data_IF_041720739170
#
_entry.id   IF_041720739170
#
_cell.length_a   1.000
_cell.length_b   1.000
_cell.length_c   1.000
_cell.angle_alpha   90.00
_cell.angle_beta   90.00
_cell.angle_gamma   90.00
#
_symmetry.space_group_name_H-M   'P 1'
#
loop_
_entity.id
_entity.type
_entity.pdbx_description
1 polymer ?
#
# COMPACT_ATOMS: atom_id res chain seq x y z
N UNK A 1 22.30 -23.93 38.30
CA UNK A 1 20.84 -24.21 37.33
C UNK A 1 21.31 -23.97 35.92
N UNK A 2 21.96 -24.53 35.44
CA UNK A 2 21.99 -24.79 33.45
C UNK A 2 20.73 -24.66 32.81
N UNK A 3 20.07 -23.42 31.76
CA UNK A 3 19.71 -23.19 31.06
C UNK A 3 19.89 -24.66 30.24
N UNK A 4 18.20 -25.12 29.40
CA UNK A 4 18.26 -26.14 28.79
C UNK A 4 19.14 -25.84 27.52
N UNK A 5 19.41 -26.50 26.49
CA UNK A 5 20.74 -26.30 25.68
C UNK A 5 19.51 -25.63 24.42
N UNK A 6 18.58 -26.05 24.23
CA UNK A 6 17.23 -25.47 23.45
C UNK A 6 17.06 -23.70 23.80
N UNK A 7 17.53 -23.42 24.92
CA UNK A 7 17.06 -22.25 25.62
C UNK A 7 18.13 -21.49 24.96
N UNK A 8 19.46 -22.04 25.43
CA UNK A 8 20.73 -21.56 24.85
C UNK A 8 21.15 -21.05 23.37
N UNK A 9 20.65 -21.92 22.34
CA UNK A 9 20.66 -21.35 21.38
C UNK A 9 19.60 -20.41 20.69
N UNK A 10 18.62 -20.64 21.29
CA UNK A 10 17.31 -19.38 21.05
C UNK A 10 17.55 -18.16 21.70
N UNK A 11 18.31 -18.03 22.66
CA UNK A 11 18.76 -16.28 23.05
C UNK A 11 19.79 -15.80 21.95
N UNK A 12 21.22 -17.11 21.46
CA UNK A 12 21.87 -16.49 20.95
C UNK A 12 21.38 -16.18 19.83
N UNK A 13 20.58 -16.84 18.98
CA UNK A 13 19.73 -16.57 17.75
C UNK A 13 19.00 -15.70 17.88
N UNK A 14 18.32 -14.97 19.34
CA UNK A 14 17.99 -13.35 19.19
C UNK A 14 18.65 -12.27 19.49
N UNK A 15 19.96 -12.52 20.01
CA UNK A 15 21.06 -11.18 20.23
C UNK A 15 21.45 -11.27 18.53
N UNK A 16 21.76 -12.05 17.82
CA UNK A 16 22.22 -11.87 16.64
C UNK A 16 21.20 -11.34 15.96
N UNK A 17 19.80 -11.56 16.01
CA UNK A 17 18.72 -10.74 15.25
C UNK A 17 18.62 -9.70 15.97
N UNK A 18 18.61 -9.17 16.97
CA UNK A 18 18.82 -7.94 17.88
C UNK A 18 20.19 -7.01 16.96
N UNK A 19 21.00 -7.58 16.90
CA UNK A 19 22.25 -7.14 16.10
C UNK A 19 21.96 -6.49 14.69
N UNK A 20 21.54 -7.64 14.04
CA UNK A 20 21.36 -7.70 12.84
C UNK A 20 20.42 -6.29 12.74
N UNK A 21 19.30 -6.38 13.26
CA UNK A 21 17.83 -5.09 12.79
C UNK A 21 18.83 -4.01 13.42
N UNK A 22 19.99 -3.79 13.80
CA UNK A 22 20.51 -2.50 13.78
C UNK A 22 20.92 -1.92 12.88
N UNK A 23 21.20 -2.91 11.67
CA UNK A 23 21.96 -2.33 10.33
C UNK A 23 20.67 -2.08 9.50
N UNK A 24 19.05 -2.29 9.30
CA UNK A 24 18.66 -1.88 9.13
C UNK A 24 18.18 -0.05 8.65
N UNK A 25 18.31 0.39 8.02
CA UNK A 25 18.13 1.86 7.34
C UNK A 25 17.42 2.82 7.73
N UNK A 26 15.84 1.89 8.14
CA UNK A 26 15.00 2.79 8.57
C UNK A 26 14.44 2.69 10.55
N UNK A 27 15.01 4.06 11.20
CA UNK A 27 14.22 3.99 12.42
C UNK A 27 13.24 2.80 13.02
N UNK A 28 11.88 3.13 12.01
CA UNK A 28 10.96 2.24 12.13
C UNK A 28 10.88 0.62 12.05
N UNK A 29 11.64 0.43 10.64
CA UNK A 29 12.12 -1.07 10.49
C UNK A 29 12.81 -1.82 12.11
N UNK A 30 13.56 -1.09 12.40
CA UNK A 30 14.60 -0.94 13.60
C UNK A 30 13.48 -1.48 14.88
N UNK A 31 12.52 -0.50 15.42
CA UNK A 31 11.89 -0.40 16.02
C UNK A 31 10.61 -2.10 16.19
N UNK A 32 10.18 -2.09 14.75
CA UNK A 32 8.67 -3.07 14.30
C UNK A 32 9.64 -4.43 14.40
N UNK A 33 10.85 -4.70 13.88
CA UNK A 33 12.01 -6.23 13.96
C UNK A 33 12.02 -6.49 15.78
N UNK A 34 12.60 -5.33 16.37
CA UNK A 34 12.65 -5.73 17.76
C UNK A 34 11.88 -6.11 18.66
N UNK A 35 10.28 -5.48 18.33
CA UNK A 35 9.31 -5.88 18.78
C UNK A 35 9.10 -7.42 18.36
N UNK A 36 8.87 -7.43 17.51
CA UNK A 36 8.68 -9.07 16.84
C UNK A 36 9.65 -9.87 17.22
N UNK A 37 10.92 -9.47 16.99
CA UNK A 37 11.67 -10.53 17.50
C UNK A 37 11.55 -10.70 19.20
N UNK A 38 11.26 -9.95 19.92
CA UNK A 38 10.88 -10.43 21.20
C UNK A 38 9.57 -10.92 21.90
N UNK A 39 8.35 -10.84 21.04
CA UNK A 39 7.14 -11.52 20.65
C UNK A 39 7.49 -12.71 20.30
N UNK A 40 8.18 -12.98 19.24
CA UNK A 40 8.39 -14.29 18.89
C UNK A 40 8.95 -15.45 19.44
N UNK A 41 10.00 -14.72 20.56
CA UNK A 41 11.23 -15.29 21.76
C UNK A 41 9.73 -15.88 22.60
N UNK A 42 9.37 -14.85 23.00
CA UNK A 42 8.52 -15.07 24.29
C UNK A 42 7.43 -16.38 24.18
N UNK A 43 6.63 -16.21 22.46
CA UNK A 43 5.92 -17.52 21.78
C UNK A 43 6.74 -18.80 21.72
N UNK A 44 8.31 -18.61 21.79
CA UNK A 44 8.72 -19.95 21.87
C UNK A 44 8.71 -20.21 23.41
N UNK A 45 9.16 -19.36 24.02
CA UNK A 45 9.52 -19.65 25.19
C UNK A 45 8.24 -20.32 26.01
N UNK A 46 7.01 -19.63 25.92
CA UNK A 46 5.71 -19.79 26.90
C UNK A 46 5.10 -21.10 25.77
N UNK A 47 5.71 -22.05 24.87
CA UNK A 47 4.96 -23.32 23.85
C UNK A 47 5.22 -24.34 24.49
N UNK A 48 4.31 -25.23 25.58
CA UNK A 48 4.80 -26.15 25.64
C UNK A 48 5.50 -27.46 24.78
N UNK A 49 6.36 -28.18 25.29
CA UNK A 49 6.85 -29.09 24.19
C UNK A 49 6.01 -30.14 23.53
N UNK A 50 4.42 -29.71 22.80
CA UNK A 50 4.27 -31.09 22.60
C UNK A 50 4.27 -30.98 20.73
N UNK A 51 4.95 -31.95 20.34
CA UNK A 51 4.93 -32.56 19.05
C UNK A 51 6.34 -31.51 18.29
N UNK A 52 7.22 -31.39 19.03
CA UNK A 52 8.21 -30.79 18.30
C UNK A 52 7.42 -29.36 18.10
N UNK A 53 6.70 -28.68 18.62
CA UNK A 53 5.89 -27.24 18.45
C UNK A 53 6.97 -26.05 18.30
N UNK A 54 8.02 -26.16 19.34
CA UNK A 54 8.92 -25.10 19.46
C UNK A 54 10.28 -25.43 18.93
N UNK A 55 10.54 -26.60 18.67
CA UNK A 55 11.61 -26.70 17.44
C UNK A 55 11.19 -26.28 15.68
N UNK A 56 9.48 -26.00 15.42
CA UNK A 56 8.98 -25.69 14.34
C UNK A 56 9.03 -24.00 14.77
N UNK A 57 9.15 -23.63 15.81
CA UNK A 57 8.89 -22.09 16.00
C UNK A 57 10.21 -21.31 15.90
N UNK A 58 11.01 -21.88 16.48
CA UNK A 58 12.63 -21.48 16.08
C UNK A 58 13.14 -21.87 14.49
N UNK A 59 12.78 -22.95 14.03
CA UNK A 59 13.08 -22.81 12.61
C UNK A 59 12.73 -21.74 11.57
N UNK A 60 10.84 -21.64 12.00
CA UNK A 60 10.58 -20.11 11.31
C UNK A 60 11.37 -19.06 11.84
N UNK A 61 11.89 -18.74 13.07
CA UNK A 61 12.63 -17.31 13.70
C UNK A 61 14.10 -17.56 12.96
N UNK A 62 14.63 -18.63 12.77
CA UNK A 62 16.36 -18.59 11.96
C UNK A 62 16.16 -18.17 10.76
N UNK A 63 14.52 -18.54 9.92
CA UNK A 63 14.27 -18.48 8.33
C UNK A 63 14.15 -16.91 8.38
N UNK A 64 13.66 -16.00 9.83
CA UNK A 64 13.64 -14.80 9.35
C UNK A 64 14.32 -13.91 9.83
N UNK A 65 15.72 -14.36 10.33
CA UNK A 65 16.74 -13.62 10.89
C UNK A 65 17.35 -13.93 9.31
N UNK A 66 17.57 -15.23 9.08
CA UNK A 66 18.12 -15.53 7.26
C UNK A 66 17.47 -14.35 6.83
N UNK A 67 16.35 -14.20 6.49
CA UNK A 67 15.97 -12.96 5.22
C UNK A 67 16.05 -12.00 5.86
N UNK A 68 16.20 -11.13 7.11
CA UNK A 68 17.05 -9.93 7.45
C UNK A 68 18.33 -9.36 6.76
N UNK A 69 19.14 -10.59 7.25
CA UNK A 69 20.50 -11.03 6.64
C UNK A 69 20.57 -10.50 5.11
N UNK A 70 19.74 -11.09 4.68
CA UNK A 70 19.99 -11.35 3.39
C UNK A 70 19.46 -9.72 2.50
N UNK A 71 18.52 -9.33 3.01
CA UNK A 71 17.88 -8.01 3.14
C UNK A 71 19.30 -6.71 3.32
N UNK A 72 19.88 -7.21 4.57
CA UNK A 72 21.02 -6.06 4.72
C UNK A 72 22.31 -6.33 3.49
N UNK A 73 22.00 -7.53 2.68
CA UNK A 73 23.27 -7.99 2.12
C UNK A 73 22.80 -7.56 0.79
N UNK A 74 21.36 -6.46 0.61
CA UNK A 74 21.20 -6.03 -0.47
C UNK A 74 20.06 -6.96 -1.49
N UNK A 75 19.80 -8.06 -0.86
CA UNK A 75 19.05 -8.89 -1.49
C UNK A 75 17.63 -8.26 -1.55
N UNK A 76 17.21 -7.98 -3.15
CA UNK A 76 15.43 -7.64 -3.34
C UNK A 76 14.51 -8.02 -2.41
N UNK A 77 14.56 -9.22 -3.15
CA UNK A 77 13.11 -9.95 -2.33
C UNK A 77 13.17 -10.04 -1.30
N UNK A 78 14.22 -10.25 -0.23
CA UNK A 78 14.40 -10.20 1.25
C UNK A 78 13.85 -8.55 1.84
N UNK A 79 14.54 -7.79 0.94
CA UNK A 79 14.07 -6.37 1.56
C UNK A 79 12.74 -6.02 1.30
N UNK A 80 11.90 -6.74 0.18
CA UNK A 80 10.63 -5.79 0.32
C UNK A 80 9.92 -6.79 0.69
N UNK A 81 10.18 -8.46 1.41
CA UNK A 81 9.46 -9.00 2.14
C UNK A 81 9.57 -8.01 3.83
N UNK A 82 10.44 -7.64 3.78
CA UNK A 82 11.25 -7.39 5.34
C UNK A 82 10.27 -5.78 5.26
N UNK A 83 10.23 -4.75 4.19
CA UNK A 83 9.58 -4.24 3.96
C UNK A 83 7.38 -4.44 4.45
N UNK A 84 7.04 -5.50 3.51
CA UNK A 84 5.85 -5.59 3.33
C UNK A 84 5.63 -6.20 4.30
N UNK A 85 6.47 -6.67 5.39
CA UNK A 85 5.92 -7.49 6.81
C UNK A 85 5.88 -6.07 7.74
N UNK A 86 6.86 -4.91 7.97
CA UNK A 86 7.08 -4.28 8.88
C UNK A 86 5.83 -3.14 8.54
N UNK A 87 5.27 -3.15 7.02
CA UNK A 87 4.06 -2.29 6.91
C UNK A 87 2.87 -2.04 7.13
N UNK A 88 2.43 -3.77 7.31
CA UNK A 88 1.47 -4.30 7.59
C UNK A 88 0.81 -4.74 6.00
N UNK A 89 1.73 -5.36 4.88
CA UNK A 89 1.64 -5.83 3.59
C UNK A 89 1.30 -7.22 4.15
N UNK A 90 1.81 -7.49 4.79
CA UNK A 90 1.83 -9.27 4.78
C UNK A 90 2.16 -9.73 6.13
N UNK A 91 1.64 -10.80 7.10
CA UNK A 91 1.39 -11.03 8.47
C UNK A 91 0.61 -10.69 9.58
N UNK A 92 0.49 -10.73 10.90
CA UNK A 92 -0.05 -10.17 11.62
C UNK A 92 -0.56 -8.95 11.75
N UNK A 93 0.58 -8.22 11.43
CA UNK A 93 0.42 -6.61 11.44
C UNK A 93 -0.96 -5.83 10.21
N UNK A 94 -0.62 -6.93 9.32
CA UNK A 94 -1.70 -6.71 8.14
C UNK A 94 -3.20 -7.05 8.42
N UNK A 95 -3.56 -7.86 9.69
CA UNK A 95 -4.33 -7.85 9.68
C UNK A 95 -5.05 -7.18 11.02
N UNK A 96 -4.38 -6.83 12.21
CA UNK A 96 -4.20 -6.27 12.84
C UNK A 96 -4.60 -4.37 12.58
N UNK A 97 -4.10 -3.86 11.04
CA UNK A 97 -4.61 -2.56 10.34
C UNK A 97 -6.00 -3.10 9.49
N UNK A 98 -6.15 -4.27 8.96
CA UNK A 98 -7.21 -4.29 8.36
C UNK A 98 -8.78 -4.30 9.20
N UNK A 99 -8.36 -5.38 10.53
CA UNK A 99 -9.55 -5.62 11.65
C UNK A 99 -10.39 -4.06 12.11
N UNK A 100 -10.00 -3.21 12.36
CA UNK A 100 -10.68 -2.01 12.44
C UNK A 100 -11.41 -1.57 11.15
N UNK A 101 -11.24 -1.77 10.10
CA UNK A 101 -12.01 -1.50 8.75
C UNK A 101 -13.28 -2.58 8.68
N UNK A 102 -13.02 -3.61 9.88
CA UNK A 102 -14.65 -4.33 9.04
C UNK A 102 -15.00 -4.18 10.51
N UNK A 103 -14.99 -3.63 11.05
CA UNK A 103 -16.10 -3.78 12.20
C UNK A 103 -16.14 -1.78 12.69
N UNK A 104 -17.93 -1.42 11.89
CA UNK A 104 -18.19 0.02 12.37
C UNK A 104 -18.88 -0.04 13.44
N UNK A 105 -18.90 0.47 15.05
CA UNK A 105 -19.64 0.36 15.87
C UNK A 105 -20.73 1.46 15.77
N UNK A 106 -20.61 2.32 14.97
CA UNK A 106 -21.60 3.15 14.51
C UNK A 106 -22.80 2.54 13.68
N UNK A 107 -22.31 1.69 12.75
CA UNK A 107 -23.60 1.35 11.28
C UNK A 107 -24.54 0.42 12.59
N UNK A 108 -25.88 0.71 12.25
CA UNK A 108 -26.89 0.03 12.34
C UNK A 108 -26.28 -1.81 11.45
N UNK A 109 -26.28 -2.82 11.97
CA UNK A 109 -25.86 -4.08 11.71
C UNK A 109 -27.38 -4.41 10.79
N UNK A 110 -27.36 -5.10 9.60
CA UNK A 110 -28.88 -5.17 8.60
C UNK A 110 -29.29 -6.16 9.65
N UNK A 111 -30.88 -6.63 9.30
CA UNK A 111 -31.23 -7.68 9.89
C UNK A 111 -31.06 -9.02 9.88
N UNK A 112 -31.20 -10.13 10.00
CA UNK A 112 -30.58 -11.83 10.09
C UNK A 112 -31.37 -12.42 8.74
N UNK A 113 -31.09 -12.80 7.81
CA UNK A 113 -31.18 -13.21 6.52
C UNK A 113 -32.09 -14.44 7.19
N UNK A 114 -31.73 -15.37 8.20
CA UNK A 114 -33.01 -16.30 8.66
C UNK A 114 -32.86 -15.52 10.12
N UNK A 115 -34.43 -15.46 10.70
CA UNK A 115 -35.12 -14.40 11.59
C UNK A 115 -34.40 -15.17 13.16
N UNK A 116 -34.22 -16.31 13.34
CA UNK A 116 -33.96 -16.84 14.55
C UNK A 116 -32.73 -17.13 14.86
N UNK A 117 -31.38 -16.71 13.89
CA UNK A 117 -29.82 -17.08 13.74
C UNK A 117 -29.42 -15.77 13.51
N UNK A 118 -28.70 -14.80 14.57
CA UNK A 118 -28.13 -13.66 14.82
C UNK A 118 -26.89 -13.85 13.73
N UNK A 119 -26.15 -14.85 13.58
CA UNK A 119 -24.79 -14.91 12.85
C UNK A 119 -25.41 -15.52 11.31
N UNK A 120 -26.58 -14.90 11.07
CA UNK A 120 -27.00 -14.91 9.56
C UNK A 120 -27.02 -13.74 9.06
N UNK A 121 -26.54 -12.75 9.66
CA UNK A 121 -26.55 -11.01 9.39
C UNK A 121 -25.56 -11.04 7.94
N UNK A 122 -25.74 -10.11 7.00
CA UNK A 122 -25.27 -10.01 6.26
C UNK A 122 -23.62 -9.25 6.59
N UNK A 123 -22.66 -8.88 5.97
CA UNK A 123 -21.76 -8.48 6.36
C UNK A 123 -21.81 -7.03 6.15
N UNK A 124 -21.66 -5.83 6.95
CA UNK A 124 -21.25 -4.94 6.45
C UNK A 124 -20.31 -4.67 6.12
N UNK A 125 -20.46 -3.11 5.04
CA UNK A 125 -19.14 -2.70 4.51
C UNK A 125 -19.72 -1.32 4.95
N UNK A 126 -18.46 -0.99 5.74
CA UNK A 126 -18.06 0.29 6.53
C UNK A 126 -17.50 1.32 5.09
N UNK A 127 -18.19 3.03 5.19
CA UNK A 127 -17.94 3.81 3.87
C UNK A 127 -16.18 3.75 3.62
N UNK A 128 -15.56 3.47 4.58
CA UNK A 128 -13.85 3.06 4.24
C UNK A 128 -13.66 1.93 3.76
N UNK A 129 -13.93 0.91 3.88
CA UNK A 129 -14.07 -0.35 3.36
C UNK A 129 -14.58 -0.19 1.82
N UNK A 130 -15.80 0.04 2.12
CA UNK A 130 -16.65 0.19 1.05
C UNK A 130 -15.62 0.81 -0.63
N UNK A 131 -15.10 2.03 -0.14
CA UNK A 131 -14.23 2.81 -0.83
C UNK A 131 -12.67 1.88 -1.74
N UNK A 132 -12.09 1.58 0.07
CA UNK A 132 -11.05 0.68 -0.65
C UNK A 132 -11.47 -0.47 -1.60
N UNK A 133 -12.59 -1.14 -1.52
CA UNK A 133 -13.20 -2.56 -2.29
C UNK A 133 -13.95 -2.00 -3.75
N UNK A 134 -13.70 -0.44 -3.74
CA UNK A 134 -14.28 -0.09 -5.73
C UNK A 134 -13.13 0.65 -6.22
N UNK A 135 -12.44 0.72 -5.21
CA UNK A 135 -10.96 1.68 -6.15
C UNK A 135 -9.64 0.12 -6.25
N UNK A 136 -9.19 0.58 -7.62
CA UNK A 136 -8.01 -0.42 -8.04
C UNK A 136 -6.85 -0.57 -7.16
N UNK A 137 -6.75 0.78 -7.08
CA UNK A 137 -5.50 1.24 -6.23
C UNK A 137 -5.47 0.88 -4.98
N UNK A 138 -6.52 -0.19 -4.00
CA UNK A 138 -5.89 -0.54 -2.36
C UNK A 138 -6.42 -2.05 -2.72
N UNK A 139 -6.21 -2.45 -3.96
CA UNK A 139 -6.57 -3.67 -3.71
C UNK A 139 -5.09 -4.87 -4.46
N UNK A 140 -5.07 -6.14 -3.86
CA UNK A 140 -3.85 -6.84 -4.65
C UNK A 140 -4.06 -7.00 -6.14
N UNK A 141 -5.64 -7.43 -6.31
CA UNK A 141 -6.09 -7.35 -8.15
C UNK A 141 -6.63 -6.11 -8.41
N UNK A 142 -6.00 -6.35 -9.72
CA UNK A 142 -5.85 -4.56 -10.10
C UNK A 142 -7.74 -4.35 -10.46
N UNK A 143 -8.67 -5.54 -10.57
CA UNK A 143 -9.80 -5.55 -11.09
C UNK A 143 -10.56 -5.15 -9.34
N UNK A 144 -11.71 -3.44 -9.39
CA UNK A 144 -12.10 -3.06 -8.55
C UNK A 144 -13.67 -3.59 -8.44
N UNK A 145 -14.45 -3.41 -7.37
CA UNK A 145 -15.51 -3.50 -7.28
C UNK A 145 -16.64 -2.95 -8.08
N UNK A 146 -17.77 -3.03 -8.39
CA UNK A 146 -18.86 -2.03 -8.40
C UNK A 146 -19.79 -2.08 -7.08
N UNK A 147 -20.16 -0.67 -7.15
CA UNK A 147 -21.26 -0.56 -5.65
C UNK A 147 -22.27 -2.03 -5.76
N UNK A 148 -22.25 -2.09 -6.43
CA UNK A 148 -23.51 -3.09 -6.88
C UNK A 148 -23.38 -4.42 -6.92
N UNK A 149 -21.79 -4.69 -6.85
CA UNK A 149 -21.37 -6.09 -6.20
C UNK A 149 -20.88 -6.01 -4.64
N UNK A 150 -21.36 -4.65 -4.14
CA UNK A 150 -21.10 -5.12 -2.66
C UNK A 150 -22.35 -5.47 -1.84
N UNK A 151 -23.26 -5.21 -2.42
CA UNK A 151 -24.99 -5.53 -2.03
C UNK A 151 -25.38 -6.92 -2.60
N UNK A 152 -24.99 -7.28 -3.81
CA UNK A 152 -25.45 -8.33 -4.81
C UNK A 152 -23.89 -9.07 -5.10
N UNK A 153 -23.38 -9.94 -4.56
CA UNK A 153 -21.81 -10.42 -5.09
C UNK A 153 -22.24 -11.11 -6.08
N UNK A 154 -21.25 -11.16 -7.52
CA UNK A 154 -21.22 -11.86 -8.55
C UNK A 154 -21.38 -13.24 -8.45
N UNK A 155 -20.95 -13.88 -7.03
CA UNK A 155 -20.49 -14.90 -7.20
C UNK A 155 -22.39 -15.33 -5.87
N UNK A 156 -23.01 -15.20 -6.14
CA UNK A 156 -24.69 -14.79 -5.98
C UNK A 156 -25.15 -15.29 -7.26
N UNK A 157 -26.07 -16.77 -7.40
CA UNK A 157 -26.45 -16.88 -8.03
C UNK A 157 -28.01 -16.14 -8.73
N UNK A 158 -28.20 -15.64 -9.29
CA UNK A 158 -29.47 -14.97 -9.60
C UNK A 158 -30.93 -15.66 -8.88
N UNK A 159 -30.99 -16.97 -8.96
CA UNK A 159 -32.11 -17.67 -8.14
C UNK A 159 -31.65 -17.22 -6.58
N UNK A 160 -31.22 -16.24 -6.23
CA UNK A 160 -31.22 -15.83 -4.94
C UNK A 160 -32.16 -14.35 -4.62
N UNK A 161 -32.59 -13.86 -5.99
CA UNK A 161 -33.37 -13.08 -6.21
C UNK A 161 -34.91 -13.58 -6.21
N UNK A 162 -36.27 -13.32 -5.67
CA UNK A 162 -37.01 -14.60 -5.82
C UNK A 162 -37.86 -13.40 -7.14
N UNK A 163 -37.75 -12.74 -7.83
CA UNK A 163 -38.07 -12.14 -9.00
C UNK A 163 -37.34 -12.88 -10.22
N UNK A 164 -36.20 -13.47 -9.92
CA UNK A 164 -36.02 -14.07 -11.56
C UNK A 164 -36.73 -15.41 -11.65
N UNK A 165 -36.45 -15.12 -12.98
CA UNK A 165 -36.69 -16.59 -13.81
C UNK A 165 -36.20 -17.64 -13.48
N UNK A 166 -35.05 -17.93 -12.95
CA UNK A 166 -34.32 -19.02 -12.35
C UNK A 166 -35.69 -19.23 -11.05
N UNK A 167 -35.66 -18.26 -10.11
CA UNK A 167 -35.80 -18.59 -8.67
C UNK A 167 -37.21 -19.17 -9.18
N UNK A 168 -38.01 -18.60 -10.05
CA UNK A 168 -39.46 -18.89 -10.24
C UNK A 168 -39.36 -20.89 -11.25
N UNK A 169 -38.59 -21.03 -11.71
CA UNK A 169 -38.43 -22.42 -12.38
C UNK A 169 -37.73 -23.74 -11.28
N UNK A 170 -36.83 -22.94 -10.67
CA UNK A 170 -36.28 -23.97 -9.65
C UNK A 170 -35.82 -23.91 -8.34
N UNK A 171 -37.23 -22.50 -8.06
CA UNK A 171 -37.50 -22.70 -6.88
C UNK A 171 -36.20 -21.66 -6.15
N UNK A 172 -36.25 -20.81 -4.63
CA UNK A 172 -35.43 -20.11 -4.16
C UNK A 172 -34.27 -20.60 -3.72
N UNK A 173 -33.15 -19.76 -3.79
CA UNK A 173 -31.96 -20.31 -3.15
C UNK A 173 -32.42 -20.77 -1.65
N UNK A 174 -31.54 -21.12 -0.98
CA UNK A 174 -31.78 -21.64 0.16
C UNK A 174 -31.18 -20.92 1.31
N UNK A 175 -31.62 -19.75 2.19
CA UNK A 175 -31.04 -18.92 2.84
C UNK A 175 -29.64 -19.27 3.50
N UNK A 176 -29.36 -20.47 4.38
CA UNK A 176 -28.15 -20.85 4.44
C UNK A 176 -26.61 -20.91 3.33
N UNK A 177 -27.76 -21.07 2.51
CA UNK A 177 -26.31 -21.35 1.35
C UNK A 177 -26.07 -19.68 0.91
N UNK A 178 -27.06 -18.75 0.55
CA UNK A 178 -27.12 -17.64 -0.05
C UNK A 178 -26.42 -16.36 1.02
N UNK A 179 -26.43 -17.28 2.68
CA UNK A 179 -25.34 -16.16 3.83
C UNK A 179 -23.71 -16.56 4.01
N UNK A 180 -23.42 -18.16 4.04
CA UNK A 180 -22.57 -18.66 3.12
C UNK A 180 -21.84 -17.63 2.01
N UNK A 181 -22.06 -17.72 1.22
CA UNK A 181 -21.93 -17.28 -0.62
C UNK A 181 -21.55 -15.75 -0.41
N UNK A 182 -22.32 -15.15 0.81
CA UNK A 182 -21.99 -13.88 1.22
C UNK A 182 -20.65 -13.37 1.98
N UNK A 183 -20.70 -13.87 3.30
CA UNK A 183 -19.51 -14.39 3.71
C UNK A 183 -18.45 -15.04 3.16
N UNK A 184 -18.58 -15.49 2.66
CA UNK A 184 -17.26 -16.28 1.46
C UNK A 184 -16.90 -15.05 0.41
N UNK A 185 -17.68 -14.23 0.11
CA UNK A 185 -17.49 -13.36 -1.27
C UNK A 185 -16.66 -12.36 0.15
N UNK A 186 -17.30 -11.88 1.16
CA UNK A 186 -16.76 -10.80 2.30
C UNK A 186 -15.27 -11.24 2.39
N UNK A 187 -15.02 -12.08 2.92
CA UNK A 187 -13.66 -12.53 3.80
C UNK A 187 -12.96 -12.55 2.89
N UNK A 188 -13.47 -13.17 1.23
CA UNK A 188 -12.33 -13.50 0.00
C UNK A 188 -12.25 -11.96 -0.45
N UNK A 189 -12.54 -10.70 -0.12
CA UNK A 189 -12.75 -9.77 -1.08
C UNK A 189 -12.29 -9.37 0.22
N UNK A 190 -12.63 -8.72 1.11
CA UNK A 190 -11.31 -7.96 2.34
C UNK A 190 -10.11 -8.32 2.73
N UNK A 191 -9.70 -9.66 2.34
CA UNK A 191 -8.67 -10.69 2.18
C UNK A 191 -7.89 -10.18 1.31
N UNK A 192 -7.90 -9.21 -0.29
CA UNK A 192 -7.36 -8.67 -0.85
C UNK A 192 -7.18 -7.40 -1.01
N UNK A 193 -8.05 -6.44 -0.06
CA UNK A 193 -7.51 -4.96 0.33
C UNK A 193 -5.77 -4.88 1.13
N UNK A 194 -5.34 -4.25 0.16
CA UNK A 194 -4.06 -3.40 1.10
C UNK A 194 -4.68 -2.72 2.14
N UNK A 195 -4.20 -2.80 3.48
CA UNK A 195 -4.60 -1.72 4.76
C UNK A 195 -4.05 -0.27 4.24
N UNK A 196 -4.67 0.54 4.35
CA UNK A 196 -4.41 1.69 4.61
C UNK A 196 -3.27 2.38 5.63
N UNK A 197 -2.48 3.13 5.48
CA UNK A 197 -1.77 3.55 6.72
C UNK A 197 -1.89 4.43 7.76
N UNK A 198 -2.68 5.27 6.81
CA UNK A 198 -3.32 6.54 7.50
C UNK A 198 -4.52 7.55 6.61
N UNK A 199 -5.79 8.29 6.96
CA UNK A 199 -6.67 8.66 6.33
C UNK A 199 -6.03 10.15 6.57
N UNK A 200 -6.43 10.80 5.55
CA UNK A 200 -6.16 12.56 5.34
C UNK A 200 -7.40 12.82 4.69
N UNK A 201 -7.91 14.07 5.81
CA UNK A 201 -8.86 14.64 5.97
C UNK A 201 -8.77 15.65 4.67
N UNK A 202 -9.85 16.39 3.66
CA UNK A 202 -9.34 17.24 2.76
C UNK A 202 -11.60 17.90 3.10
N UNK A 203 -10.92 19.52 3.53
CA UNK A 203 -12.19 20.08 3.30
C UNK A 203 -12.23 20.45 1.73
N UNK A 204 -13.87 20.83 1.14
CA UNK A 204 -14.09 21.20 -0.26
C UNK A 204 -13.31 22.20 -0.16
N UNK A 205 -13.15 23.34 0.44
CA UNK A 205 -12.00 24.38 -0.04
C UNK A 205 -10.86 24.13 -0.46
N UNK A 206 -9.96 24.40 -1.27
CA UNK A 206 -9.09 24.22 -1.94
C UNK A 206 -7.83 24.14 -1.44
N UNK A 207 -7.56 23.96 0.43
CA UNK A 207 -7.05 23.41 1.48
C UNK A 207 -6.22 21.53 1.25
N UNK A 208 -4.71 21.78 0.91
CA UNK A 208 -4.41 20.47 0.40
C UNK A 208 -4.77 19.53 1.59
N UNK A 209 -4.98 18.13 1.49
CA UNK A 209 -5.44 17.16 2.14
C UNK A 209 -4.33 17.35 3.73
N UNK A 210 -4.77 17.37 4.88
CA UNK A 210 -4.03 17.03 5.90
C UNK A 210 -4.16 15.90 6.74
N UNK A 211 -3.32 15.08 7.63
CA UNK A 211 -3.29 13.82 8.47
C UNK A 211 -3.42 14.64 10.06
N UNK A 212 -3.42 15.95 9.79
CA UNK A 212 -3.32 16.40 11.37
C UNK A 212 -4.41 15.61 12.11
N UNK A 213 -4.04 15.36 13.58
CA UNK A 213 -5.07 15.03 14.53
C UNK A 213 -6.14 16.09 14.57
N UNK A 214 -6.05 17.29 14.25
CA UNK A 214 -7.26 18.12 14.43
C UNK A 214 -8.02 18.40 13.51
N UNK A 215 -7.80 18.23 12.49
CA UNK A 215 -8.90 18.33 11.16
C UNK A 215 -9.24 16.85 10.97
N UNK A 216 -8.92 15.58 11.87
CA UNK A 216 -9.69 14.24 11.62
C UNK A 216 -10.68 14.39 12.65
N UNK A 217 -10.00 14.64 13.69
CA UNK A 217 -11.38 14.70 14.84
C UNK A 217 -12.05 16.19 14.67
N UNK A 218 -12.20 17.16 13.78
CA UNK A 218 -13.52 18.01 13.20
C UNK A 218 -14.00 17.14 12.45
N UNK A 219 -13.53 16.61 11.59
CA UNK A 219 -14.10 15.49 10.65
C UNK A 219 -15.19 14.47 10.97
N UNK A 220 -14.55 14.39 12.44
CA UNK A 220 -15.02 13.24 12.95
C UNK A 220 -14.97 11.96 12.48
N UNK A 221 -14.00 11.66 11.79
CA UNK A 221 -13.13 10.76 11.24
C UNK A 221 -12.44 9.15 12.14
N UNK A 222 -12.65 8.12 12.23
CA UNK A 222 -12.28 6.96 12.69
C UNK A 222 -11.01 6.96 12.47
N UNK A 223 -10.08 7.58 13.39
CA UNK A 223 -8.46 7.28 13.06
C UNK A 223 -8.23 5.63 12.89
N UNK A 224 -7.18 4.92 12.03
CA UNK A 224 -7.10 3.83 11.79
C UNK A 224 -5.63 3.71 11.62
N UNK A 225 -4.71 2.38 11.96
CA UNK A 225 -3.78 1.93 11.63
C UNK A 225 -2.60 2.93 12.69
N UNK A 226 -1.67 3.67 11.67
CA UNK A 226 -0.72 4.32 12.29
C UNK A 226 -0.57 6.15 11.93
N UNK A 227 -1.83 6.17 12.51
CA UNK A 227 -2.44 7.24 12.40
C UNK A 227 -1.29 8.35 13.58
N UNK A 228 -1.50 9.56 13.18
CA UNK A 228 -0.34 10.69 14.13
C UNK A 228 1.29 9.99 14.11
N UNK A 229 1.98 8.64 13.52
CA UNK A 229 3.15 8.00 13.68
C UNK A 229 4.00 8.81 12.83
N UNK A 230 3.67 9.63 11.82
CA UNK A 230 4.13 10.21 10.84
C UNK A 230 4.66 9.11 9.86
N UNK A 231 4.27 7.73 9.16
CA UNK A 231 5.45 7.18 9.20
C UNK A 231 5.08 7.39 7.27
N UNK A 232 4.36 7.78 6.77
CA UNK A 232 3.60 7.87 5.52
C UNK A 232 4.77 8.92 5.12
N UNK A 233 5.01 10.15 5.94
CA UNK A 233 6.01 11.09 5.86
C UNK A 233 7.30 10.58 5.65
N UNK A 234 7.70 9.83 6.89
CA UNK A 234 8.97 9.47 7.10
C UNK A 234 9.17 8.45 5.21
N UNK A 235 8.24 7.72 4.64
CA UNK A 235 8.27 7.21 3.25
C UNK A 235 8.91 8.08 2.83
N UNK A 236 7.91 9.03 2.10
CA UNK A 236 7.57 10.06 1.21
C UNK A 236 9.48 10.88 1.06
N UNK A 237 10.13 10.68 2.61
CA UNK A 237 11.33 11.85 3.18
C UNK A 237 12.34 10.99 2.54
N UNK A 238 12.26 9.52 2.57
CA UNK A 238 12.87 8.52 1.96
C UNK A 238 13.25 8.57 0.53
N UNK A 239 11.91 8.33 0.08
CA UNK A 239 11.73 8.80 -1.56
C UNK A 239 12.72 9.83 -1.98
N UNK A 240 12.14 10.90 -1.35
CA UNK A 240 12.85 11.99 -1.26
C UNK A 240 11.37 12.96 -2.43
N UNK A 241 11.47 14.28 -1.92
CA UNK A 241 10.44 14.68 -3.06
C UNK A 241 10.60 14.58 -4.67
N UNK A 242 9.72 14.01 -5.03
CA UNK A 242 9.79 13.73 -6.68
C UNK A 242 9.88 15.15 -7.11
N UNK A 243 11.79 15.35 -7.66
CA UNK A 243 12.09 16.30 -8.06
C UNK A 243 11.47 16.40 -9.66
N UNK A 244 10.56 17.27 -9.65
CA UNK A 244 9.84 17.73 -11.38
C UNK A 244 11.28 17.95 -11.63
N UNK A 245 11.55 17.68 -12.66
CA UNK A 245 12.45 17.99 -13.53
C UNK A 245 14.21 17.60 -13.23
N UNK A 246 14.39 17.95 -12.11
CA UNK A 246 16.02 17.70 -11.60
C UNK A 246 16.49 16.68 -11.86
N UNK A 247 16.40 16.25 -13.38
CA UNK A 247 17.59 15.59 -13.96
C UNK A 247 19.07 15.95 -12.81
N UNK A 248 20.16 14.99 -12.75
CA UNK A 248 21.38 15.02 -12.25
C UNK A 248 21.73 16.27 -13.03
N UNK A 249 22.59 17.17 -12.69
CA UNK A 249 22.70 18.64 -13.46
C UNK A 249 23.95 17.90 -14.35
N UNK A 250 23.91 18.16 -15.82
CA UNK A 250 24.46 17.55 -16.27
C UNK A 250 25.93 18.13 -16.27
N UNK A 251 26.89 17.77 -16.86
CA UNK A 251 28.43 18.58 -16.39
C UNK A 251 28.59 19.88 -17.22
N UNK A 252 27.75 20.00 -18.32
CA UNK A 252 27.63 21.33 -19.30
C UNK A 252 27.19 21.91 -18.58
N UNK A 253 25.49 21.70 -17.76
CA UNK A 253 24.69 22.40 -16.78
C UNK A 253 25.43 22.72 -15.70
N UNK A 254 26.23 22.36 -15.19
CA UNK A 254 27.39 22.66 -14.19
C UNK A 254 28.39 23.71 -14.26
N UNK A 255 29.00 23.73 -15.88
CA UNK A 255 29.77 24.67 -15.95
C UNK A 255 29.03 26.24 -16.64
N UNK A 256 27.78 26.13 -17.11
CA UNK A 256 26.95 27.07 -17.33
C UNK A 256 26.81 27.68 -16.04
N UNK A 257 26.09 26.91 -15.12
CA UNK A 257 25.77 27.85 -13.75
C UNK A 257 26.99 28.08 -13.02
N UNK A 258 28.19 27.86 -13.27
CA UNK A 258 29.44 28.55 -12.98
C UNK A 258 29.83 29.90 -13.94
N UNK A 259 29.34 29.57 -14.56
CA UNK A 259 29.40 31.02 -15.41
C UNK A 259 28.57 31.69 -14.94
N UNK A 260 27.23 31.62 -14.75
CA UNK A 260 26.50 32.78 -14.68
C UNK A 260 26.34 33.26 -12.66
N UNK A 261 27.44 32.64 -11.89
CA UNK A 261 27.90 32.65 -10.52
C UNK A 261 26.84 32.58 -9.68
N UNK A 262 25.73 31.61 -9.98
CA UNK A 262 25.45 30.63 -9.14
C UNK A 262 25.84 29.59 -8.61
N UNK A 263 25.88 29.94 -7.14
CA UNK A 263 26.90 29.13 -6.04
C UNK A 263 25.79 27.92 -6.17
N UNK A 264 25.94 26.66 -6.46
CA UNK A 264 24.75 25.32 -6.42
C UNK A 264 24.74 25.04 -4.87
N UNK A 265 23.73 25.28 -4.75
CA UNK A 265 23.01 24.98 -3.50
C UNK A 265 23.48 23.86 -3.01
N UNK A 266 24.11 23.69 -1.45
CA UNK A 266 24.63 23.00 -0.65
C UNK A 266 24.20 21.41 -1.17
N UNK A 267 25.22 20.57 -1.28
CA UNK A 267 24.59 18.92 -1.46
C UNK A 267 23.51 18.98 -0.39
N UNK A 268 22.01 18.65 -0.78
CA UNK A 268 21.09 18.78 0.06
C UNK A 268 21.54 17.25 0.75
N UNK A 269 21.33 16.87 2.52
CA UNK A 269 21.95 15.61 2.75
C UNK A 269 21.77 14.65 2.63
N UNK A 270 22.96 13.80 2.09
CA UNK A 270 23.16 12.80 1.28
C UNK A 270 21.85 11.67 1.19
N UNK A 271 21.38 11.96 -0.27
CA UNK A 271 19.84 11.36 -0.56
C UNK A 271 20.13 9.86 -0.12
N UNK A 272 19.35 8.66 0.30
CA UNK A 272 19.40 7.08 0.25
C UNK A 272 19.69 7.10 -0.95
N UNK A 273 20.49 5.86 -0.89
CA UNK A 273 20.36 4.97 -2.00
C UNK A 273 19.94 5.18 -3.01
N UNK A 274 20.17 5.09 -4.44
CA UNK A 274 18.90 5.05 -5.07
C UNK A 274 18.14 3.74 -4.98
N UNK A 275 18.96 2.48 -5.03
CA UNK A 275 18.33 1.59 -4.30
C UNK A 275 17.55 1.57 -3.54
N UNK A 276 17.26 2.05 -2.24
CA UNK A 276 16.68 2.54 -1.26
C UNK A 276 15.52 2.64 -1.66
N UNK A 277 15.47 4.31 -2.07
CA UNK A 277 14.44 4.98 -2.75
C UNK A 277 13.76 4.15 -3.80
N UNK A 278 14.10 3.15 -4.65
CA UNK A 278 13.28 2.53 -5.52
C UNK A 278 12.20 1.68 -4.47
N UNK A 279 12.87 0.89 -3.79
CA UNK A 279 11.82 -0.17 -2.89
C UNK A 279 11.10 0.34 -1.84
N UNK A 280 11.29 1.78 -1.23
CA UNK A 280 10.35 2.69 -0.98
C UNK A 280 9.03 3.06 -2.13
N UNK A 281 9.57 3.39 -3.03
CA UNK A 281 8.52 3.90 -4.26
C UNK A 281 7.43 2.69 -4.71
N UNK A 282 8.15 1.59 -4.71
CA UNK A 282 7.38 0.01 -4.54
C UNK A 282 6.42 0.04 -3.56
N UNK A 283 6.91 0.30 -2.52
CA UNK A 283 6.00 0.38 -1.15
C UNK A 283 4.82 1.32 -1.06
N UNK A 284 5.15 2.36 -1.30
CA UNK A 284 4.04 3.31 -1.99
C UNK A 284 3.40 2.70 -2.84
N UNK A 285 3.28 2.25 -3.97
CA UNK A 285 2.54 1.68 -4.73
C UNK A 285 1.81 0.47 -4.32
N UNK A 286 1.89 -0.32 -3.06
CA UNK A 286 1.28 -0.86 -2.19
C UNK A 286 0.59 -0.23 -0.91
N UNK A 287 0.55 1.09 -0.84
CA UNK A 287 -0.06 1.79 0.47
C UNK A 287 -1.16 2.71 -0.39
N UNK A 288 -2.15 2.49 -0.10
CA UNK A 288 -3.44 3.54 -0.73
C UNK A 288 -3.61 4.33 0.21
N UNK A 289 -3.60 5.53 -0.04
CA UNK A 289 -3.91 6.49 0.91
C UNK A 289 -5.64 6.89 0.64
N UNK A 290 -5.87 7.22 1.86
CA UNK A 290 -7.41 7.49 1.83
C UNK A 290 -7.74 8.53 2.18
N UNK A 291 -8.39 9.43 1.72
CA UNK A 291 -9.10 11.24 1.55
C UNK A 291 -10.26 11.03 2.32
N UNK A 292 -10.57 11.31 3.02
CA UNK A 292 -12.03 11.72 3.02
C UNK A 292 -12.42 13.27 3.02
N UNK A 293 -12.90 13.74 1.67
CA UNK A 293 -13.60 15.05 1.38
C UNK A 293 -14.85 15.13 2.54
N UNK A 294 -14.56 16.38 2.76
CA UNK A 294 -15.74 16.45 3.84
C UNK A 294 -16.00 17.82 3.49
N UNK A 295 -17.80 18.53 3.80
CA UNK A 295 -17.99 19.96 3.70
C UNK A 295 -18.75 19.93 4.94
N UNK A 296 -18.76 21.54 5.68
CA UNK A 296 -19.62 21.60 7.13
C UNK A 296 -21.07 21.28 6.74
N UNK A 297 -21.04 20.26 7.64
CA UNK A 297 -22.84 20.25 8.29
C UNK A 297 -22.78 18.67 7.07
N UNK A 298 -22.19 18.28 6.25
CA UNK A 298 -22.53 17.33 5.35
C UNK A 298 -21.48 15.89 5.58
N UNK A 299 -22.40 14.49 5.23
CA UNK A 299 -21.10 13.53 5.34
C UNK A 299 -20.57 14.14 3.82
N UNK A 300 -19.41 13.55 4.77
CA UNK A 300 -17.72 13.38 3.46
C UNK A 300 -18.03 12.37 2.83
N UNK A 301 -17.32 11.99 1.72
CA UNK A 301 -17.25 10.82 0.65
C UNK A 301 -15.95 10.63 0.96
N UNK A 302 -15.35 9.24 0.99
CA UNK A 302 -14.04 8.59 1.46
C UNK A 302 -13.63 8.36 -0.46
N UNK A 303 -12.37 8.61 -1.13
CA UNK A 303 -11.63 8.45 -2.06
C UNK A 303 -10.52 7.92 -1.28
N UNK A 304 -9.87 7.07 -2.56
CA UNK A 304 -8.84 6.40 -2.26
C UNK A 304 -8.09 6.16 -3.63
N UNK A 305 -6.27 7.08 -3.84
CA UNK A 305 -5.68 7.27 -4.69
C UNK A 305 -4.15 6.26 -4.32
N UNK A 306 -3.35 6.25 -5.12
CA UNK A 306 -1.70 5.96 -4.69
C UNK A 306 -0.99 7.03 -4.80
N UNK A 307 0.16 7.15 -4.13
CA UNK A 307 1.06 8.34 -4.32
C UNK A 307 1.52 8.34 -5.33
N UNK A 308 1.94 9.47 -6.08
CA UNK A 308 2.62 10.25 -7.38
C UNK A 308 3.78 9.47 -7.37
N UNK A 309 4.38 9.71 -6.78
CA UNK A 309 6.00 8.67 -6.08
C UNK A 309 5.86 7.27 -6.45
N UNK A 310 4.80 6.53 -6.64
CA UNK A 310 5.00 4.88 -6.31
C UNK A 310 5.36 4.88 -8.22
N UNK A 311 6.28 3.42 -7.64
CA UNK A 311 6.62 2.71 -8.68
C UNK A 311 5.04 1.42 -9.25
N UNK A 312 4.65 2.37 -9.13
CA UNK A 312 3.00 1.53 -9.84
C UNK A 312 3.48 0.02 -11.07
N UNK A 313 3.84 -1.06 -10.59
CA UNK A 313 4.05 -2.13 -11.78
C UNK A 313 3.32 -1.76 -13.02
N UNK A 314 1.84 -0.76 -12.73
CA UNK A 314 1.18 -0.96 -13.88
C UNK A 314 0.77 0.60 -14.35
N UNK A 315 1.29 1.27 -14.10
CA UNK A 315 1.48 2.76 -14.40
C UNK A 315 3.39 2.83 -15.62
N UNK A 316 2.58 2.12 -16.76
CA UNK A 316 3.78 2.70 -17.73
C UNK A 316 3.48 3.89 -17.17
N UNK A 317 5.03 4.46 -17.39
CA UNK A 317 5.22 6.01 -17.34
C UNK A 317 4.62 6.53 -18.58
N UNK A 318 3.84 6.98 -18.33
CA UNK A 318 3.14 7.50 -19.98
C UNK A 318 4.12 8.58 -19.89
N UNK A 319 4.95 8.32 -21.45
CA UNK A 319 5.97 8.72 -21.21
C UNK A 319 5.76 10.44 -20.82
N UNK A 320 6.34 11.10 -20.10
CA UNK A 320 6.05 12.30 -19.27
C UNK A 320 6.98 13.34 -20.10
N UNK A 321 7.00 13.48 -21.94
CA UNK A 321 7.46 14.04 -22.30
C UNK A 321 7.98 14.94 -21.41
N UNK A 322 8.91 15.32 -21.35
CA UNK A 322 9.39 16.76 -20.20
C UNK A 322 8.69 17.73 -21.19
N UNK A 323 8.02 18.81 -20.45
CA UNK A 323 7.63 20.21 -20.22
C UNK A 323 8.75 21.02 -21.69
N UNK A 324 8.28 20.97 -23.04
CA UNK A 324 9.42 20.97 -23.67
C UNK A 324 9.73 22.69 -23.81
N UNK A 325 11.42 22.52 -23.41
CA UNK A 325 12.33 23.40 -22.97
C UNK A 325 12.13 24.65 -23.84
N UNK A 326 12.41 25.70 -24.38
CA UNK A 326 12.68 26.74 -25.48
C UNK A 326 13.68 25.85 -26.60
N UNK A 327 14.82 25.47 -25.82
CA UNK A 327 15.56 24.86 -26.74
C UNK A 327 15.21 23.59 -27.70
N UNK A 328 14.03 22.55 -27.49
CA UNK A 328 13.61 21.67 -27.65
C UNK A 328 13.05 21.96 -28.99
N UNK A 329 12.03 23.18 -28.74
CA UNK A 329 11.23 24.20 -29.16
C UNK A 329 11.97 24.80 -30.42
N UNK A 330 13.10 24.98 -30.11
CA UNK A 330 13.99 25.88 -30.76
C UNK A 330 15.02 25.00 -31.89
N UNK A 331 14.97 23.44 -31.76
CA UNK A 331 15.46 22.54 -32.32
C UNK A 331 13.89 21.98 -33.05
N UNK A 332 12.99 21.82 -33.02
CA UNK A 332 11.93 21.49 -33.53
C UNK A 332 11.47 22.51 -34.83
N UNK A 333 11.62 23.83 -34.22
CA UNK A 333 10.97 24.85 -35.62
C UNK A 333 12.62 25.04 -36.40
N UNK A 334 13.95 24.54 -36.06
CA UNK A 334 14.87 24.70 -37.08
C UNK A 334 14.52 23.14 -38.13
N UNK A 335 13.97 21.95 -37.64
CA UNK A 335 13.86 21.26 -38.26
C UNK A 335 13.08 21.40 -39.29
N UNK A 336 11.50 21.93 -38.74
CA UNK A 336 10.50 22.51 -39.76
C UNK A 336 11.04 23.44 -41.15
N UNK A 337 11.80 24.24 -40.45
CA UNK A 337 13.01 24.87 -41.82
C UNK A 337 13.46 24.36 -42.68
N UNK A 338 14.24 23.55 -42.02
CA UNK A 338 15.00 22.75 -43.22
C UNK A 338 14.41 21.69 -43.78
N UNK A 339 13.12 21.25 -43.28
CA UNK A 339 12.48 20.33 -44.31
C UNK A 339 11.32 21.28 -45.24
N UNK A 340 11.13 21.91 -45.14
CA UNK A 340 10.57 23.41 -46.14
C UNK A 340 11.86 23.90 -47.36
N UNK A 341 12.96 23.83 -46.46
CA UNK A 341 13.73 24.03 -47.85
C UNK A 341 14.38 23.14 -48.54
N UNK A 342 14.15 21.76 -47.97
CA UNK A 342 14.57 20.65 -49.33
C UNK A 342 13.91 20.86 -50.53
N UNK A 343 14.41 20.61 -51.25
CA UNK A 343 13.73 20.75 -52.66
C UNK A 343 13.15 19.41 -52.97
N UNK A 344 12.26 19.26 -53.21
CA UNK A 344 11.17 17.75 -53.40
C UNK A 344 12.42 16.89 -54.87
N UNK A 345 12.37 16.01 -54.20
CA UNK A 345 13.61 15.38 -55.03
C UNK A 345 13.00 13.97 -55.28
N UNK A 346 11.90 14.52 -56.34
CA UNK A 346 10.74 13.53 -57.03
C UNK A 346 11.92 11.92 -57.06
N UNK A 347 11.64 11.09 -56.10
CA UNK A 347 12.03 9.83 -56.46
C UNK A 347 10.69 9.00 -56.91
N UNK A 348 11.53 9.33 -58.74
CA UNK A 348 10.37 8.74 -59.89
C UNK A 348 10.20 6.79 -59.46
N UNK A 349 9.48 6.33 -58.82
CA UNK A 349 8.92 4.99 -58.98
C UNK A 349 9.51 5.04 -59.81
N UNK A 350 10.02 3.46 -60.10
CA UNK A 350 9.88 2.71 -61.23
C UNK A 350 8.79 1.64 -61.28
N UNK A 351 8.07 1.81 -62.24
CA UNK A 351 7.12 0.56 -62.23
C UNK A 351 7.81 -0.64 -62.64
#
# INVERSE_FOLDING_TARGET
MTLPDSARQLFSVYREFIRETRYLPHAHLRHYYRIKASDDVRAIVETKDCKGLGRRKLKRFTKELATVKAAIQGSTPAFTHVLDVAYGRKGKLRWELIQPLLTDPKVKKPPPIIPAVEKSRPPVYPKELAALLTSPASRSTRKALTPEDLETPPTLPSRADPTSEDSKLLGPLSKRREVNIRWRFFTQEAAKVYPPLEVQAKMFSNTPADASPVTIREARIRGFGFQEQGLLEDIHGIVGREKQGLRPVTRRELQAMKKIGQAPSPPAARHPSRWLRRRYQQLLGKIPQVTYTYQSGKDGRYGVSLSNQSLAVSVVPVHQYGEVDSAALAWYNKAELEDSQKPDTGKKRKK
#
